data_IF_066909927556
#
_entry.id   IF_066909927556
#
_cell.length_a   1.000
_cell.length_b   1.000
_cell.length_c   1.000
_cell.angle_alpha   90.00
_cell.angle_beta   90.00
_cell.angle_gamma   90.00
#
_symmetry.space_group_name_H-M   'P 1'
#
loop_
_entity.id
_entity.type
_entity.pdbx_description
1 polymer ?
#
# COMPACT_ATOMS: atom_id res chain seq x y z
N UNK A 1 18.07 -17.80 20.28
CA UNK A 1 16.98 -16.96 20.97
C UNK A 1 17.02 -15.96 20.17
N UNK A 2 16.04 -15.65 19.00
CA UNK A 2 15.91 -14.50 18.43
C UNK A 2 15.28 -13.06 19.27
N UNK A 3 15.90 -12.39 19.61
CA UNK A 3 15.57 -11.21 20.31
C UNK A 3 14.10 -10.43 19.38
N UNK A 4 13.06 -10.31 19.42
CA UNK A 4 12.04 -9.53 18.72
C UNK A 4 12.81 -8.34 19.02
N UNK A 5 12.83 -7.59 18.04
CA UNK A 5 13.50 -6.26 18.37
C UNK A 5 11.71 -5.38 18.42
N UNK A 6 11.71 -4.33 19.56
CA UNK A 6 10.34 -4.18 19.99
C UNK A 6 10.03 -2.88 18.22
N UNK A 7 9.50 -3.13 17.76
CA UNK A 7 9.15 -2.42 16.60
C UNK A 7 8.38 -0.92 17.47
N UNK A 8 8.91 0.27 16.91
CA UNK A 8 8.49 1.47 17.53
C UNK A 8 6.92 1.39 17.53
N UNK A 9 6.69 2.03 18.95
CA UNK A 9 5.19 2.47 18.67
C UNK A 9 5.08 3.41 17.36
N UNK A 10 3.98 3.14 16.20
CA UNK A 10 3.96 3.43 15.50
C UNK A 10 2.68 4.05 15.74
N UNK A 11 2.10 5.37 15.74
CA UNK A 11 0.95 5.62 15.61
C UNK A 11 -0.27 5.53 14.70
N UNK A 12 -1.32 4.99 15.12
CA UNK A 12 -2.47 5.08 14.20
C UNK A 12 -2.82 6.38 13.26
N UNK A 13 -2.89 6.10 11.92
CA UNK A 13 -3.21 7.32 10.65
C UNK A 13 -4.46 8.33 11.56
N UNK A 14 -4.21 9.22 11.17
CA UNK A 14 -5.18 9.95 11.60
C UNK A 14 -6.18 9.95 10.66
N UNK A 15 -6.39 10.49 9.50
CA UNK A 15 -6.71 10.09 7.88
C UNK A 15 -7.28 8.73 7.04
N UNK A 16 -8.19 8.31 6.71
CA UNK A 16 -8.94 6.96 6.16
C UNK A 16 -7.69 6.79 5.14
N UNK A 17 -7.50 8.22 4.12
CA UNK A 17 -7.27 8.32 2.84
C UNK A 17 -6.25 9.25 2.80
N UNK A 18 -5.19 9.24 2.03
CA UNK A 18 -4.42 10.77 1.77
C UNK A 18 -4.37 10.06 -0.07
N UNK A 19 -4.46 11.53 -1.03
CA UNK A 19 -3.91 11.94 -2.42
C UNK A 19 -2.25 11.83 -2.35
N UNK A 20 -1.91 10.66 -2.81
CA UNK A 20 -0.03 10.95 -2.77
C UNK A 20 0.26 11.43 -4.36
N UNK A 21 -0.46 11.36 -5.64
CA UNK A 21 -0.09 12.03 -6.79
C UNK A 21 -1.95 12.34 -7.35
N UNK A 22 -2.40 12.85 -8.40
CA UNK A 22 -3.94 13.35 -8.81
C UNK A 22 -4.62 11.51 -9.27
N UNK A 23 -4.99 11.34 -8.30
CA UNK A 23 -5.63 9.90 -8.52
C UNK A 23 -5.37 8.96 -8.18
N UNK A 24 -4.29 8.94 -7.13
CA UNK A 24 -3.61 7.94 -6.53
C UNK A 24 -3.63 7.98 -5.02
N UNK A 25 -4.30 7.09 -4.34
CA UNK A 25 -4.88 7.38 -3.08
C UNK A 25 -4.30 6.47 -2.47
N UNK A 26 -3.79 6.80 -1.33
CA UNK A 26 -3.32 5.40 -0.34
C UNK A 26 -4.26 5.26 0.90
N UNK A 27 -4.26 4.63 2.02
CA UNK A 27 -5.21 4.67 2.69
C UNK A 27 -5.21 2.83 4.05
N UNK A 28 -6.39 3.20 4.70
CA UNK A 28 -5.97 2.41 5.76
C UNK A 28 -7.63 1.72 6.02
N UNK A 29 -7.88 0.56 6.95
CA UNK A 29 -8.85 -0.38 7.39
C UNK A 29 -9.59 0.93 8.48
N UNK A 30 -8.57 0.96 9.62
CA UNK A 30 -8.91 1.66 10.72
C UNK A 30 -7.82 3.19 11.34
N UNK A 31 -8.73 4.10 11.66
CA UNK A 31 -8.26 5.71 11.37
C UNK A 31 -8.05 5.85 12.99
N UNK A 32 -7.54 7.11 13.50
CA UNK A 32 -8.12 7.50 14.88
C UNK A 32 -8.72 8.80 14.17
N UNK A 33 -10.43 8.50 14.73
CA UNK A 33 -11.36 9.68 14.65
C UNK A 33 -11.27 10.94 14.89
N UNK A 34 -12.43 11.61 14.51
CA UNK A 34 -12.08 13.29 15.74
C UNK A 34 -11.91 13.06 16.98
N UNK A 35 -12.65 12.03 17.65
CA UNK A 35 -13.17 11.58 18.83
C UNK A 35 -11.76 11.18 19.87
N UNK A 36 -10.55 10.92 18.63
CA UNK A 36 -9.48 10.43 18.89
C UNK A 36 -9.51 8.78 19.31
N UNK A 37 -11.02 8.31 18.74
CA UNK A 37 -11.23 6.71 19.26
C UNK A 37 -11.05 6.39 17.90
N UNK A 38 -10.51 4.93 17.83
CA UNK A 38 -10.80 4.28 16.40
C UNK A 38 -11.53 4.05 15.68
N UNK A 39 -11.63 4.61 14.56
CA UNK A 39 -12.98 4.76 13.61
C UNK A 39 -12.58 3.82 11.81
N UNK A 40 -13.76 3.03 11.89
CA UNK A 40 -13.09 2.24 10.14
C UNK A 40 -13.29 3.08 9.14
N UNK A 41 -12.53 3.14 8.52
CA UNK A 41 -12.07 3.73 7.18
C UNK A 41 -13.36 2.66 5.82
N UNK A 42 -14.38 3.38 6.25
CA UNK A 42 -15.46 2.57 4.87
C UNK A 42 -15.50 3.08 3.99
N UNK A 43 -14.99 2.66 2.50
CA UNK A 43 -15.77 2.77 0.89
C UNK A 43 -16.30 2.44 0.97
N UNK A 44 -17.03 3.32 0.19
CA UNK A 44 -18.20 3.03 -1.17
C UNK A 44 -17.97 2.92 -2.44
N UNK A 45 -17.90 4.36 -3.01
CA UNK A 45 -18.10 4.37 -4.45
C UNK A 45 -17.49 5.43 -4.66
N UNK A 46 -16.11 5.99 -3.90
CA UNK A 46 -15.73 7.10 -3.85
C UNK A 46 -14.71 6.98 -4.80
N UNK A 47 -14.20 5.70 -5.09
CA UNK A 47 -13.13 5.45 -5.99
C UNK A 47 -13.16 4.56 -7.45
N UNK A 48 -12.78 4.78 -8.52
CA UNK A 48 -13.26 3.79 -9.33
C UNK A 48 -12.27 2.19 -9.56
N UNK A 49 -11.34 2.17 -8.68
CA UNK A 49 -10.72 0.75 -8.49
C UNK A 49 -10.28 1.12 -6.41
N UNK A 50 -10.37 -0.66 -6.04
CA UNK A 50 -10.10 -0.73 -4.86
C UNK A 50 -9.29 -1.51 -4.96
N UNK A 51 -7.61 -1.51 -3.85
CA UNK A 51 -6.65 -2.41 -3.95
C UNK A 51 -6.51 -2.46 -2.47
N UNK A 52 -7.15 -4.00 -1.91
CA UNK A 52 -6.64 -4.31 -0.63
C UNK A 52 -5.74 -5.38 -0.64
N UNK A 53 -4.37 -5.23 0.25
CA UNK A 53 -3.31 -5.79 0.51
C UNK A 53 -3.41 -6.46 2.11
N UNK A 54 -4.92 -6.70 2.16
CA UNK A 54 -5.33 -7.76 3.56
C UNK A 54 -6.38 -8.14 3.52
N UNK A 55 -6.89 -9.34 4.18
CA UNK A 55 -8.10 -10.03 3.43
C UNK A 55 -9.50 -9.25 3.81
N UNK A 56 -10.22 -8.65 2.75
CA UNK A 56 -11.36 -8.29 2.55
C UNK A 56 -12.41 -8.61 3.79
N UNK A 57 -12.90 -7.18 3.92
CA UNK A 57 -13.98 -6.99 4.89
C UNK A 57 -15.26 -7.31 4.34
N UNK A 58 -16.13 -7.23 4.58
CA UNK A 58 -17.82 -6.60 4.40
C UNK A 58 -18.05 -5.18 4.60
N UNK A 59 -17.52 -5.22 5.99
CA UNK A 59 -17.84 -3.90 6.83
C UNK A 59 -16.82 -2.30 6.50
N UNK A 60 -15.50 -2.59 5.56
CA UNK A 60 -14.80 -1.78 4.94
C UNK A 60 -15.27 -1.72 3.84
N UNK A 61 -16.17 -2.03 2.77
CA UNK A 61 -16.46 -1.78 1.70
C UNK A 61 -15.16 -2.39 0.73
N UNK A 62 -15.42 -1.99 -0.57
CA UNK A 62 -16.09 -1.14 -1.43
C UNK A 62 -17.25 -1.60 -1.73
N UNK A 63 -18.40 -1.04 -2.18
CA UNK A 63 -19.55 -1.17 -2.50
C UNK A 63 -19.61 -1.95 -3.99
N UNK A 64 -20.62 -3.14 -3.87
CA UNK A 64 -20.70 -4.20 -5.06
C UNK A 64 -20.31 -3.93 -6.31
N UNK A 65 -20.49 -2.30 -6.98
CA UNK A 65 -20.20 -2.08 -8.18
C UNK A 65 -19.06 -1.47 -8.55
N UNK A 66 -17.72 -1.37 -7.71
CA UNK A 66 -16.76 -1.28 -7.85
C UNK A 66 -15.47 -2.18 -7.70
N UNK A 67 -14.72 -1.83 -8.59
CA UNK A 67 -13.99 -2.59 -9.06
C UNK A 67 -13.08 -3.24 -7.91
N UNK A 68 -12.54 -4.41 -7.11
CA UNK A 68 -12.03 -4.53 -6.03
C UNK A 68 -10.83 -5.68 -6.16
N UNK A 69 -9.31 -5.20 -6.22
CA UNK A 69 -8.41 -6.66 -6.57
C UNK A 69 -8.23 -6.72 -4.42
N UNK A 70 -8.26 -7.64 -4.71
CA UNK A 70 -7.40 -7.82 -3.36
C UNK A 70 -6.66 -8.74 -3.16
N UNK A 71 -4.85 -8.76 -2.69
CA UNK A 71 -4.47 -9.61 -2.94
C UNK A 71 -3.19 -9.16 -1.17
N UNK A 72 -4.02 -10.01 -0.14
CA UNK A 72 -3.45 -10.23 1.03
C UNK A 72 -1.74 -10.53 1.02
N UNK A 73 -1.09 -9.94 1.70
CA UNK A 73 0.47 -10.23 1.46
C UNK A 73 0.83 -9.35 3.78
N UNK A 74 1.71 -10.37 3.84
CA UNK A 74 1.89 -9.75 5.55
C UNK A 74 2.97 -8.57 5.55
N UNK A 75 2.94 -8.44 6.18
CA UNK A 75 4.23 -6.86 6.77
C UNK A 75 5.19 -7.27 7.20
N UNK A 76 5.92 -8.06 6.28
CA UNK A 76 7.38 -8.60 6.53
C UNK A 76 7.89 -9.45 4.85
N UNK A 77 8.74 -10.64 5.30
CA UNK A 77 9.49 -10.92 3.91
C UNK A 77 8.21 -11.24 3.12
N UNK A 78 8.42 -11.02 1.99
CA UNK A 78 7.73 -11.72 0.73
C UNK A 78 8.01 -12.58 0.02
N UNK A 79 7.27 -13.97 -0.23
CA UNK A 79 8.16 -14.56 -1.54
C UNK A 79 8.17 -13.98 -2.63
N UNK A 80 8.91 -15.01 -3.51
CA UNK A 80 8.62 -14.48 -5.22
C UNK A 80 6.99 -14.45 -5.67
N UNK A 81 5.92 -15.47 -5.44
CA UNK A 81 4.74 -15.15 -6.01
C UNK A 81 3.82 -13.78 -4.98
N UNK A 82 4.28 -13.67 -4.18
CA UNK A 82 3.41 -12.30 -2.95
C UNK A 82 4.03 -11.23 -4.26
N UNK A 83 5.00 -10.97 -4.37
CA UNK A 83 6.12 -9.51 -5.12
C UNK A 83 5.26 -10.04 -6.30
N UNK A 84 5.41 -11.38 -7.39
CA UNK A 84 4.83 -10.81 -8.78
C UNK A 84 3.05 -10.38 -8.21
N UNK A 85 2.56 -10.49 -7.05
CA UNK A 85 0.89 -10.21 -7.00
C UNK A 85 0.63 -8.48 -7.18
N UNK A 86 2.20 -8.27 -5.96
CA UNK A 86 2.50 -6.47 -5.97
C UNK A 86 2.77 -6.08 -7.12
N UNK A 87 3.46 -6.59 -8.29
CA UNK A 87 3.75 -5.76 -9.60
C UNK A 87 2.20 -6.01 -10.22
N UNK A 88 1.72 -6.48 -10.45
CA UNK A 88 0.39 -6.79 -11.00
C UNK A 88 -0.28 -5.80 -10.68
N UNK A 89 -0.74 -5.64 -9.26
CA UNK A 89 -1.25 -4.26 -8.88
C UNK A 89 -1.05 -2.79 -9.23
N UNK A 90 0.39 -2.97 -9.05
CA UNK A 90 0.98 -1.73 -9.80
C UNK A 90 0.74 -1.46 -10.91
N UNK A 91 0.62 -2.40 -11.75
CA UNK A 91 0.71 -2.50 -13.12
C UNK A 91 -1.30 -2.07 -13.48
N UNK A 92 -1.87 -2.20 -13.17
CA UNK A 92 -3.28 -2.33 -12.61
C UNK A 92 -3.82 -0.65 -12.13
N UNK A 93 -2.53 -0.23 -11.52
CA UNK A 93 -3.01 0.93 -11.34
C UNK A 93 -2.58 2.22 -11.66
N UNK A 94 -1.61 1.60 -12.28
CA UNK A 94 -0.86 2.25 -13.32
C UNK A 94 -2.01 2.88 -15.09
N UNK A 95 -2.40 1.34 -15.33
CA UNK A 95 -3.53 2.00 -16.29
C UNK A 95 -4.40 2.37 -16.29
N UNK A 96 -4.97 2.07 -15.01
CA UNK A 96 -6.19 2.90 -14.50
C UNK A 96 -5.79 4.61 -14.16
N UNK A 97 -4.59 4.99 -13.89
CA UNK A 97 -4.96 6.11 -14.07
C UNK A 97 -4.30 7.12 -15.41
N UNK A 98 -3.49 5.82 -16.55
CA UNK A 98 -3.86 6.43 -17.94
C UNK A 98 -5.04 6.77 -18.34
N UNK A 99 -6.12 5.93 -17.55
CA UNK A 99 -7.52 6.04 -18.47
C UNK A 99 -8.14 7.24 -17.33
N UNK A 100 -7.68 7.66 -16.95
CA UNK A 100 -8.53 8.94 -15.77
C UNK A 100 -9.18 8.49 -14.63
N UNK A 101 -8.98 7.39 -14.25
CA UNK A 101 -9.70 6.67 -12.82
C UNK A 101 -8.96 7.31 -11.68
N UNK A 102 -9.83 6.85 -10.96
CA UNK A 102 -9.50 7.36 -9.50
C UNK A 102 -8.58 5.94 -8.72
N UNK A 103 -8.10 5.58 -7.58
CA UNK A 103 -8.07 4.65 -6.99
C UNK A 103 -7.32 4.61 -5.84
N UNK A 104 -7.69 3.59 -4.83
CA UNK A 104 -7.22 3.47 -3.43
C UNK A 104 -6.69 2.45 -3.56
N UNK A 105 -5.47 2.45 -2.80
CA UNK A 105 -4.73 1.18 -2.50
C UNK A 105 -4.64 1.38 -0.84
N UNK A 106 -4.84 0.14 -0.07
CA UNK A 106 -5.02 0.17 1.46
C UNK A 106 -4.68 -1.14 1.97
N UNK A 107 -4.08 -0.74 3.27
CA UNK A 107 -3.89 -1.72 3.44
C UNK A 107 -4.34 -1.72 5.30
N UNK A 108 -3.74 -2.21 6.49
CA UNK A 108 -4.72 -2.30 7.68
C UNK A 108 -4.62 -0.83 8.53
N UNK A 109 -3.15 -0.12 8.16
CA UNK A 109 -2.52 1.24 8.81
C UNK A 109 -2.13 1.97 7.30
N UNK A 110 -2.71 2.02 6.53
CA UNK A 110 -1.94 2.63 4.92
C UNK A 110 -0.48 2.91 5.38
N UNK A 111 0.23 2.45 5.96
CA UNK A 111 1.77 2.35 5.67
C UNK A 111 2.88 1.43 4.78
N UNK A 112 2.70 0.20 5.07
CA UNK A 112 3.99 -0.47 4.23
C UNK A 112 3.33 -1.14 3.38
N UNK A 113 2.50 -2.29 3.46
CA UNK A 113 1.51 -3.00 2.40
C UNK A 113 1.42 -2.20 1.30
N UNK A 114 0.27 -1.26 1.46
CA UNK A 114 -0.35 -0.05 0.58
C UNK A 114 0.92 0.81 0.04
N UNK A 115 2.16 1.50 0.62
CA UNK A 115 3.10 2.07 0.15
C UNK A 115 4.11 1.21 -0.44
N UNK A 116 4.36 0.24 -0.60
CA UNK A 116 4.93 -0.75 -1.52
C UNK A 116 4.64 -0.84 -2.82
N UNK A 117 2.58 -0.67 -3.04
CA UNK A 117 2.50 -0.98 -4.18
C UNK A 117 2.12 0.87 -4.78
N UNK A 118 2.09 1.14 -3.97
CA UNK A 118 2.02 2.75 -4.24
C UNK A 118 3.21 3.21 -4.72
N UNK A 119 4.45 3.00 -4.42
CA UNK A 119 5.70 3.53 -4.20
C UNK A 119 6.08 2.46 -6.18
N UNK A 120 6.20 1.38 -6.25
CA UNK A 120 6.15 0.56 -7.47
C UNK A 120 5.00 1.23 -8.44
N UNK A 121 3.99 1.49 -8.39
CA UNK A 121 3.12 2.24 -9.03
C UNK A 121 4.21 3.85 -9.67
N UNK A 122 4.64 4.38 -9.02
CA UNK A 122 5.01 5.93 -8.89
C UNK A 122 6.67 5.88 -9.38
N UNK A 123 7.40 4.50 -9.33
CA UNK A 123 8.31 3.60 -10.21
C UNK A 123 8.54 3.46 -11.40
N UNK A 124 7.64 2.94 -11.82
CA UNK A 124 6.54 2.23 -13.15
C UNK A 124 6.37 3.72 -14.11
N UNK A 125 6.38 5.07 -13.80
CA UNK A 125 5.40 6.23 -13.97
C UNK A 125 6.65 6.98 -14.12
N UNK A 126 7.94 6.38 -13.72
CA UNK A 126 9.32 7.66 -14.09
C UNK A 126 10.21 7.89 -12.39
N UNK A 127 9.28 8.03 -11.34
CA UNK A 127 9.89 8.19 -10.15
C UNK A 127 10.80 7.39 -9.66
N UNK A 128 11.92 8.02 -9.29
CA UNK A 128 13.01 7.22 -8.69
C UNK A 128 12.53 6.44 -7.36
N UNK A 129 13.05 5.65 -6.90
CA UNK A 129 12.91 4.74 -5.89
C UNK A 129 12.50 5.95 -4.65
N UNK A 130 13.89 6.67 -3.86
CA UNK A 130 13.53 7.29 -3.00
C UNK A 130 13.02 8.76 -3.34
N UNK A 131 12.78 8.89 -4.44
CA UNK A 131 11.93 10.60 -4.33
C UNK A 131 10.68 9.68 -4.59
N UNK A 132 10.06 8.61 -4.79
CA UNK A 132 8.06 8.35 -4.24
C UNK A 132 8.52 7.74 -2.74
N UNK A 133 9.39 7.46 -2.39
CA UNK A 133 9.29 7.45 -0.42
C UNK A 133 8.78 8.77 0.16
N UNK A 134 9.94 9.03 0.00
CA UNK A 134 9.45 10.58 0.12
C UNK A 134 8.24 11.12 -0.18
N UNK A 135 7.91 11.35 -1.32
CA UNK A 135 6.53 11.80 -1.96
C UNK A 135 5.55 11.49 -0.65
N UNK A 136 5.45 10.16 -0.88
CA UNK A 136 4.20 9.16 0.35
C UNK A 136 4.53 9.67 1.73
N UNK A 137 5.72 9.68 1.93
CA UNK A 137 5.66 10.04 3.63
C UNK A 137 5.56 11.61 3.91
N UNK A 138 5.62 12.45 2.52
CA UNK A 138 4.86 13.54 3.15
C UNK A 138 3.22 14.04 2.79
N UNK A 139 3.45 13.03 1.79
CA UNK A 139 1.74 13.27 1.96
C UNK A 139 0.71 12.07 2.52
N UNK A 140 1.09 10.91 3.09
CA UNK A 140 0.35 10.07 3.77
C UNK A 140 0.70 9.97 5.42
N UNK A 141 2.29 10.10 5.79
CA UNK A 141 2.50 9.96 6.81
C UNK A 141 3.77 9.67 7.18
N UNK A 142 4.54 10.57 7.84
CA UNK A 142 6.39 10.29 7.65
C UNK A 142 6.62 8.50 8.50
N UNK A 143 5.95 7.96 8.91
CA UNK A 143 5.77 6.70 9.40
C UNK A 143 5.47 5.78 7.51
N UNK A 144 4.78 6.30 6.90
CA UNK A 144 4.52 5.28 5.76
C UNK A 144 6.10 4.85 5.25
N UNK A 145 6.19 3.44 5.04
CA UNK A 145 7.09 2.47 4.79
C UNK A 145 8.52 2.52 5.54
N UNK A 146 8.07 2.25 6.72
CA UNK A 146 8.93 2.10 7.81
C UNK A 146 9.40 0.79 8.31
N UNK A 147 8.69 -0.28 7.70
CA UNK A 147 9.29 -1.43 7.41
C UNK A 147 10.72 -1.31 6.05
N UNK A 148 11.46 -1.95 6.59
CA UNK A 148 12.81 -1.23 5.88
C UNK A 148 13.22 -2.58 4.80
N UNK A 149 12.40 -3.24 5.08
CA UNK A 149 12.60 -4.83 4.28
C UNK A 149 12.13 -4.22 2.41
N UNK A 150 10.64 -3.23 2.75
CA UNK A 150 9.96 -3.19 1.61
C UNK A 150 10.61 -1.70 1.21
N UNK A 151 11.26 -1.24 1.79
CA UNK A 151 12.42 0.00 1.03
C UNK A 151 13.65 -0.84 0.25
N UNK A 152 13.82 -1.60 0.93
CA UNK A 152 15.08 -2.68 0.34
C UNK A 152 14.20 -3.13 -1.33
N UNK A 153 13.63 -3.28 -0.88
CA UNK A 153 12.52 -4.17 -2.47
C UNK A 153 12.54 -3.10 -3.47
N UNK A 154 12.38 -2.08 -2.80
CA UNK A 154 11.39 -0.95 -3.66
C UNK A 154 13.04 -0.05 -4.74
N UNK A 155 13.76 -0.10 -3.56
CA UNK A 155 15.71 -0.10 -3.98
C UNK A 155 16.23 -0.48 -5.19
N UNK A 156 16.31 -2.24 -4.76
CA UNK A 156 16.46 -2.98 -5.97
C UNK A 156 15.82 -3.01 -6.86
N UNK A 157 14.36 -2.40 -6.91
CA UNK A 157 13.27 -2.78 -8.08
C UNK A 157 12.61 -4.09 -7.90
N UNK A 158 10.98 -4.41 -7.88
CA UNK A 158 10.67 -4.96 -7.25
C UNK A 158 11.28 -6.74 -8.60
N UNK A 159 11.11 -6.41 -9.66
CA UNK A 159 11.64 -7.40 -10.37
C UNK A 159 12.69 -8.09 -10.02
N UNK A 160 13.83 -7.67 -9.74
CA UNK A 160 14.81 -7.45 -8.97
C UNK A 160 14.67 -9.15 -7.55
N UNK A 161 14.23 -8.26 -6.90
CA UNK A 161 13.68 -9.00 -5.47
C UNK A 161 12.83 -9.99 -6.02
N UNK A 162 12.12 -9.82 -6.82
CA UNK A 162 11.21 -11.31 -6.49
C UNK A 162 12.03 -12.36 -7.57
N UNK A 163 13.19 -12.16 -8.64
CA UNK A 163 14.08 -13.20 -8.69
C UNK A 163 14.96 -13.73 -7.46
N UNK A 164 15.41 -13.12 -7.10
CA UNK A 164 16.16 -13.25 -5.67
C UNK A 164 15.35 -13.88 -5.16
N UNK A 165 14.55 -13.58 -4.66
CA UNK A 165 13.52 -14.51 -3.62
C UNK A 165 12.76 -16.18 -4.05
N UNK A 166 12.91 -16.04 -5.85
CA UNK A 166 12.49 -17.47 -6.32
C UNK A 166 13.66 -18.37 -6.60
N UNK A 167 15.18 -17.60 -6.53
CA UNK A 167 16.59 -18.41 -6.48
C UNK A 167 16.63 -18.82 -5.20
N UNK A 168 16.23 -18.36 -3.83
CA UNK A 168 16.12 -18.33 -2.34
C UNK A 168 15.35 -19.90 -2.32
N UNK A 169 14.23 -19.85 -2.87
CA UNK A 169 13.32 -21.01 -2.89
C UNK A 169 14.00 -22.42 -2.95
#
# INVERSE_FOLDING_TARGET
>A
MRTRRKQPDVPAPDRPWDEIVPGLWMGCHEYRGPSGQPALAVVRDEFDLVQTLTRARSEHGPDPGVVHHVWPIPDGPLDGTQLAGVIRLAQAAGEALDQGRSILVRCYSGYNRSGLVVAHTLMRRGHPADEAIRLIRSRRSPWALHNELFVEYLRAGLPTARLLEELAE
#
